data_IF_601375269917
#
_entry.id   IF_601375269917
#
_cell.length_a   1.000
_cell.length_b   1.000
_cell.length_c   1.000
_cell.angle_alpha   90.00
_cell.angle_beta   90.00
_cell.angle_gamma   90.00
#
_symmetry.space_group_name_H-M   'P 1'
#
loop_
_entity.id
_entity.type
_entity.pdbx_description
1 polymer ?
#
# COMPACT_ATOMS: atom_id res chain seq x y z
N UNK A 1 -15.47 3.55 0.43
CA UNK A 1 -14.86 3.74 -1.09
C UNK A 1 -15.74 3.18 -2.19
N UNK A 2 -16.47 3.66 -3.46
CA UNK A 2 -16.73 3.27 -4.37
C UNK A 2 -16.27 3.32 -5.34
N UNK A 3 -16.33 2.76 -6.83
CA UNK A 3 -15.82 2.33 -8.20
C UNK A 3 -14.46 1.82 -8.30
N UNK A 4 -13.99 1.92 -9.41
CA UNK A 4 -13.39 0.94 -10.02
C UNK A 4 -11.58 1.29 -8.98
N UNK A 5 -11.43 1.09 -8.50
CA UNK A 5 -9.38 0.75 -7.68
C UNK A 5 -8.41 0.01 -8.46
N UNK A 6 -7.18 0.38 -9.26
CA UNK A 6 -6.31 -0.13 -9.61
C UNK A 6 -4.86 -0.56 -8.32
N UNK A 7 -5.02 -1.68 -8.71
CA UNK A 7 -3.41 -2.09 -7.96
C UNK A 7 -1.99 -1.82 -8.81
N UNK A 8 -0.84 -0.68 -8.11
CA UNK A 8 -0.08 -0.60 -9.17
C UNK A 8 1.05 -1.41 -8.92
N UNK A 9 1.62 -2.14 -10.05
CA UNK A 9 2.90 -2.92 -9.89
C UNK A 9 4.07 -2.06 -9.72
N UNK A 10 4.99 -2.80 -9.45
CA UNK A 10 6.58 -1.77 -9.27
C UNK A 10 6.87 -2.26 -9.93
N UNK A 11 7.27 -1.31 -11.49
CA UNK A 11 8.17 -1.44 -12.59
C UNK A 11 9.85 -1.95 -12.52
N UNK A 12 10.25 -2.55 -12.64
CA UNK A 12 11.42 -2.39 -12.51
C UNK A 12 12.49 -2.74 -13.91
N UNK A 13 13.67 -1.82 -14.37
CA UNK A 13 14.49 -1.49 -15.13
C UNK A 13 15.42 -3.21 -14.94
N UNK A 14 16.15 -3.48 -16.35
CA UNK A 14 16.95 -4.89 -16.62
C UNK A 14 18.02 -5.06 -15.50
N UNK A 15 18.55 -3.96 -14.53
CA UNK A 15 19.32 -4.07 -13.41
C UNK A 15 18.53 -4.37 -12.21
N UNK A 16 17.48 -4.71 -12.25
CA UNK A 16 16.77 -4.78 -11.32
C UNK A 16 16.46 -3.79 -10.07
N UNK A 17 16.58 -2.69 -10.60
CA UNK A 17 16.13 -1.24 -9.57
C UNK A 17 15.11 -0.71 -10.53
N UNK A 18 14.07 -0.07 -9.37
CA UNK A 18 12.88 0.37 -9.65
C UNK A 18 12.60 1.39 -10.77
N UNK A 19 12.26 1.36 -11.79
CA UNK A 19 11.52 2.12 -13.44
C UNK A 19 10.44 3.34 -12.66
N UNK A 20 11.59 4.30 -12.27
CA UNK A 20 10.15 5.51 -11.76
C UNK A 20 9.54 6.16 -13.21
N UNK A 21 10.28 6.37 -14.32
CA UNK A 21 9.77 6.94 -15.63
C UNK A 21 8.78 5.41 -15.91
N UNK A 22 8.78 4.47 -15.99
CA UNK A 22 7.73 3.40 -16.52
C UNK A 22 6.27 3.37 -15.26
N UNK A 23 6.64 3.78 -14.21
CA UNK A 23 5.62 4.41 -13.05
C UNK A 23 5.17 5.06 -13.04
N UNK A 24 6.04 6.27 -13.98
CA UNK A 24 5.25 7.46 -14.10
C UNK A 24 4.26 7.14 -15.21
N UNK A 25 4.66 6.54 -16.38
CA UNK A 25 3.72 6.36 -17.12
C UNK A 25 2.59 5.28 -17.34
N UNK A 26 3.28 4.64 -16.29
CA UNK A 26 1.37 3.85 -15.80
C UNK A 26 0.87 4.59 -14.70
N UNK A 27 1.02 5.53 -14.06
CA UNK A 27 0.08 6.40 -13.07
C UNK A 27 -0.70 7.72 -14.07
N UNK A 28 -0.48 7.86 -15.33
CA UNK A 28 -0.89 8.78 -16.26
C UNK A 28 -1.91 8.07 -16.75
N UNK A 29 -1.21 6.55 -17.49
CA UNK A 29 -2.38 5.75 -18.04
C UNK A 29 -3.65 5.48 -17.40
N UNK A 30 -3.37 5.24 -16.12
CA UNK A 30 -4.74 4.78 -15.23
C UNK A 30 -5.78 5.90 -14.65
N UNK A 31 -4.84 7.01 -14.65
CA UNK A 31 -5.67 8.27 -14.09
C UNK A 31 -6.70 9.06 -15.40
N UNK A 32 -5.50 8.80 -16.78
CA UNK A 32 -6.56 8.74 -17.97
C UNK A 32 -7.63 7.70 -18.64
N UNK A 33 -7.59 6.80 -17.69
CA UNK A 33 -8.37 5.66 -17.95
C UNK A 33 -9.81 6.10 -16.91
N UNK A 34 -9.81 7.05 -16.13
CA UNK A 34 -10.54 7.62 -15.25
C UNK A 34 -11.01 6.57 -13.73
N UNK A 35 -9.78 6.36 -13.26
CA UNK A 35 -10.06 5.10 -12.02
C UNK A 35 -10.10 5.96 -11.15
N UNK A 36 -11.34 5.09 -10.22
CA UNK A 36 -11.61 6.57 -9.20
C UNK A 36 -10.67 6.27 -7.87
N UNK A 37 -9.53 5.38 -7.97
CA UNK A 37 -8.57 5.29 -6.97
C UNK A 37 -7.46 4.69 -6.78
N UNK A 38 -6.26 4.98 -6.53
CA UNK A 38 -4.79 4.01 -7.06
C UNK A 38 -4.62 2.97 -5.42
N UNK A 39 -4.15 2.14 -5.74
CA UNK A 39 -3.63 1.20 -4.61
C UNK A 39 -2.02 0.91 -4.58
N UNK A 40 -1.27 1.77 -3.68
CA UNK A 40 -0.07 1.70 -3.90
C UNK A 40 0.86 0.33 -2.74
N UNK A 41 1.46 -0.34 -3.21
CA UNK A 41 2.14 -0.93 -2.22
C UNK A 41 0.91 -2.34 -2.15
N UNK A 42 0.03 -2.61 -2.75
CA UNK A 42 -0.60 -4.12 -2.51
C UNK A 42 -0.11 -5.08 -3.11
N UNK A 43 -0.53 -6.07 -2.82
CA UNK A 43 0.90 -7.35 -3.18
C UNK A 43 0.70 -7.35 -4.99
N UNK A 44 0.22 -6.89 -5.61
CA UNK A 44 0.76 -6.51 -7.02
C UNK A 44 2.11 -5.95 -6.77
N UNK A 45 2.61 -5.30 -6.04
CA UNK A 45 4.03 -4.38 -6.60
C UNK A 45 4.66 -5.04 -5.56
N UNK A 46 4.62 -6.31 -5.53
CA UNK A 46 6.01 -7.29 -5.26
C UNK A 46 6.37 -6.65 -3.68
N UNK A 47 5.82 -6.15 -2.76
CA UNK A 47 6.30 -5.94 -1.26
C UNK A 47 7.63 -6.38 -0.68
N UNK A 48 6.93 -7.34 -0.48
CA UNK A 48 8.28 -8.55 0.12
C UNK A 48 9.21 -8.42 -1.05
N UNK A 49 9.62 -8.16 -2.27
CA UNK A 49 11.31 -7.74 -2.75
C UNK A 49 11.97 -6.34 -2.73
N UNK A 50 10.91 -5.48 -1.74
CA UNK A 50 11.70 -4.01 -1.79
C UNK A 50 11.87 -4.04 -0.69
N UNK A 51 13.17 -3.81 -0.44
CA UNK A 51 13.71 -2.68 0.85
C UNK A 51 12.72 -1.28 1.53
N UNK A 52 12.67 -1.40 3.28
CA UNK A 52 11.74 -0.05 3.27
C UNK A 52 12.23 1.17 2.53
N UNK A 53 13.12 1.65 2.40
CA UNK A 53 13.76 2.68 1.97
C UNK A 53 13.12 2.78 0.34
N UNK A 54 13.54 1.77 -0.91
CA UNK A 54 12.03 1.62 -1.69
C UNK A 54 11.10 1.57 -1.90
N UNK A 55 10.25 1.37 -0.74
CA UNK A 55 8.97 1.62 -0.62
C UNK A 55 8.27 2.73 -0.30
N UNK A 56 9.19 3.43 1.23
CA UNK A 56 9.27 5.14 0.83
C UNK A 56 9.21 5.61 0.01
N UNK A 57 10.03 5.17 -0.86
CA UNK A 57 10.85 6.50 -1.80
C UNK A 57 9.52 6.20 -2.94
N UNK A 58 8.97 4.77 -3.42
CA UNK A 58 7.79 4.60 -4.14
C UNK A 58 6.62 5.01 -3.42
N UNK A 59 6.07 5.62 -2.12
CA UNK A 59 5.17 6.33 -1.49
C UNK A 59 5.09 8.12 -2.27
N UNK A 60 6.46 8.41 -1.87
CA UNK A 60 6.73 9.88 -2.29
C UNK A 60 7.09 9.78 -3.26
N UNK A 61 6.85 9.17 -4.36
CA UNK A 61 6.85 9.17 -5.86
C UNK A 61 5.53 9.73 -6.07
N UNK A 62 4.82 8.73 -5.58
CA UNK A 62 3.44 8.31 -6.83
C UNK A 62 2.68 9.08 -5.67
N UNK A 63 2.64 9.90 -4.30
CA UNK A 63 1.76 10.86 -4.07
C UNK A 63 2.21 12.21 -4.62
N UNK A 64 3.27 12.01 -4.96
CA UNK A 64 3.99 13.77 -5.76
C UNK A 64 3.56 13.18 -7.28
N UNK A 65 3.31 12.06 -7.77
CA UNK A 65 3.41 12.01 -9.42
C UNK A 65 1.15 12.12 -9.11
N UNK A 66 0.78 11.56 -8.24
CA UNK A 66 -0.56 11.35 -8.76
C UNK A 66 -1.31 13.11 -8.39
N UNK A 67 -0.73 13.97 -6.87
CA UNK A 67 -0.65 15.03 -6.73
C UNK A 67 -2.24 15.51 -6.76
N UNK A 68 -3.10 14.32 -5.56
CA UNK A 68 -4.74 14.83 -5.11
C UNK A 68 -5.70 14.53 -6.32
N UNK A 69 -4.66 14.25 -7.39
CA UNK A 69 -5.67 13.73 -8.82
C UNK A 69 -7.03 12.67 -8.30
N UNK A 70 -6.19 11.29 -7.68
CA UNK A 70 -7.48 10.76 -7.36
C UNK A 70 -6.77 10.60 -5.94
N UNK A 71 -7.62 9.47 -5.12
CA UNK A 71 -7.47 8.95 -4.07
C UNK A 71 -6.89 8.28 -4.11
N UNK A 72 -5.69 7.77 -2.83
CA UNK A 72 -4.96 7.04 -3.11
C UNK A 72 -4.91 5.53 -1.58
N UNK A 73 -4.65 4.41 -1.51
CA UNK A 73 -4.83 3.73 -0.58
C UNK A 73 -3.68 3.18 -0.52
N UNK A 74 -3.28 2.83 0.56
CA UNK A 74 -1.10 2.13 0.99
C UNK A 74 -1.56 0.64 1.33
N UNK A 75 -1.35 -0.16 0.63
CA UNK A 75 -1.00 -1.40 1.29
C UNK A 75 -0.14 -1.88 2.15
N UNK A 76 -0.38 -1.64 3.56
CA UNK A 76 0.47 -1.89 4.62
C UNK A 76 0.32 -3.65 5.34
N UNK A 77 0.73 -4.44 5.11
CA UNK A 77 0.32 -5.85 5.37
C UNK A 77 1.63 -7.19 5.65
N UNK A 78 1.59 -8.16 5.84
CA UNK A 78 2.54 -9.02 6.44
C UNK A 78 1.62 -10.06 7.32
N UNK A 79 2.52 -10.72 7.67
CA UNK A 79 2.34 -12.09 8.56
C UNK A 79 2.67 -11.94 9.74
N UNK A 80 3.07 -11.08 9.96
CA UNK A 80 3.66 -10.28 11.87
C UNK A 80 3.16 -9.04 11.98
N UNK A 81 2.27 -9.51 13.12
CA UNK A 81 0.86 -8.01 13.40
C UNK A 81 2.00 -7.24 13.92
N UNK A 82 2.67 -7.25 14.84
CA UNK A 82 3.76 -6.55 15.52
C UNK A 82 4.44 -5.59 14.65
N UNK A 83 4.89 -6.47 13.18
CA UNK A 83 5.64 -5.73 12.47
C UNK A 83 5.11 -4.80 10.86
N UNK A 84 3.85 -5.20 11.35
CA UNK A 84 2.20 -4.31 10.73
C UNK A 84 2.28 -3.09 11.31
N UNK A 85 2.29 -2.94 12.77
CA UNK A 85 1.75 -2.20 13.60
C UNK A 85 2.77 -1.63 13.90
N UNK A 86 3.69 -1.56 13.74
CA UNK A 86 5.62 -0.85 13.71
C UNK A 86 5.58 0.17 12.70
N UNK A 87 5.44 -0.91 11.28
CA UNK A 87 5.71 0.44 9.96
C UNK A 87 4.48 1.30 9.82
N UNK A 88 2.97 0.94 10.23
CA UNK A 88 2.07 2.02 10.63
C UNK A 88 2.54 3.34 11.48
N UNK A 89 3.39 2.79 12.75
CA UNK A 89 3.77 4.20 13.36
C UNK A 89 4.69 4.86 12.77
N UNK A 90 5.65 4.07 11.89
CA UNK A 90 6.81 4.84 11.53
C UNK A 90 6.40 5.38 9.94
N UNK A 91 5.35 5.37 9.52
CA UNK A 91 4.65 6.33 8.38
C UNK A 91 3.27 6.96 8.41
N UNK A 92 3.42 6.81 9.75
CA UNK A 92 2.17 7.77 10.60
C UNK A 92 2.69 8.98 10.39
N UNK A 93 4.20 9.40 10.81
CA UNK A 93 4.93 10.59 11.46
C UNK A 93 5.11 11.34 10.08
N UNK A 94 5.13 10.70 9.11
CA UNK A 94 5.75 11.14 7.61
C UNK A 94 4.32 11.34 6.19
N UNK A 95 3.95 10.54 6.13
CA UNK A 95 3.80 9.37 5.11
C UNK A 95 1.93 9.59 4.79
N UNK A 96 1.71 8.83 5.83
CA UNK A 96 0.28 8.09 5.80
C UNK A 96 -1.03 9.13 5.78
N UNK A 97 -0.22 10.31 5.79
CA UNK A 97 -1.71 11.81 5.57
C UNK A 97 -2.52 12.14 4.34
N UNK A 98 -1.23 11.72 3.46
CA UNK A 98 -1.99 11.43 1.63
C UNK A 98 -2.64 10.50 1.48
N UNK A 99 -3.16 9.83 2.51
CA UNK A 99 -3.46 7.95 1.71
C UNK A 99 -5.19 8.19 2.41
N UNK A 100 -6.20 7.68 1.64
CA UNK A 100 -7.73 7.51 2.26
C UNK A 100 -7.90 6.48 3.18
N UNK A 101 -7.08 5.80 3.07
CA UNK A 101 -6.86 4.18 3.52
C UNK A 101 -6.15 3.42 3.66
N UNK A 102 -5.99 2.62 4.50
CA UNK A 102 -4.77 1.46 4.51
C UNK A 102 -5.42 -0.03 4.10
N UNK A 103 -4.72 -0.74 3.47
CA UNK A 103 -5.62 -2.06 2.67
C UNK A 103 -4.49 -3.05 3.24
N UNK A 104 -5.44 -3.76 4.13
CA UNK A 104 -4.36 -4.68 5.07
C UNK A 104 -4.49 -6.03 4.50
N UNK A 105 -3.63 -7.30 4.32
CA UNK A 105 -3.92 -8.46 3.75
C UNK A 105 -3.77 -9.39 5.08
N UNK A 106 -4.66 -10.39 5.50
CA UNK A 106 -4.27 -11.62 6.55
C UNK A 106 -3.18 -12.52 6.23
N UNK A 107 -2.69 -12.70 7.54
CA UNK A 107 -1.57 -13.26 7.28
C UNK A 107 -1.69 -14.02 6.32
N UNK A 108 -0.22 -14.52 5.80
CA UNK A 108 -0.16 -15.11 4.74
C UNK A 108 1.11 -16.02 5.44
N UNK A 109 1.19 -17.37 4.96
CA UNK A 109 1.98 -18.57 5.57
C UNK A 109 1.80 -19.23 6.74
N UNK A 110 1.86 -18.35 8.05
CA UNK A 110 1.30 -18.62 9.50
C UNK A 110 -0.23 -19.50 9.52
N UNK A 111 -1.08 -18.78 8.55
CA UNK A 111 -2.49 -19.67 8.89
C UNK A 111 -3.27 -19.43 9.96
N UNK A 112 -3.42 -18.56 10.46
CA UNK A 112 -3.63 -18.36 11.47
C UNK A 112 -5.76 -18.42 11.93
N UNK A 113 -5.94 -19.12 12.75
CA UNK A 113 -7.34 -19.13 13.48
C UNK A 113 -8.41 -18.00 13.09
N UNK A 114 -9.54 -18.33 13.16
CA UNK A 114 -10.59 -16.93 12.93
C UNK A 114 -10.08 -15.95 14.09
N UNK A 115 -9.81 -16.36 15.13
CA UNK A 115 -9.29 -15.08 16.63
C UNK A 115 -8.25 -14.70 16.22
N UNK A 116 -7.46 -15.30 16.27
CA UNK A 116 -6.23 -14.53 15.39
C UNK A 116 -6.22 -13.57 14.22
N UNK A 117 -7.31 -13.69 13.40
CA UNK A 117 -7.27 -12.92 12.15
C UNK A 117 -8.07 -11.72 13.10
N UNK A 118 -8.70 -12.10 13.46
CA UNK A 118 -9.91 -10.98 14.56
C UNK A 118 -8.71 -9.87 15.13
N UNK A 119 -8.10 -10.57 16.04
CA UNK A 119 -6.63 -9.54 17.01
C UNK A 119 -6.08 -9.28 16.21
N UNK A 120 -5.29 -9.86 14.84
CA UNK A 120 -4.67 -8.71 14.10
C UNK A 120 -5.19 -7.89 13.57
N UNK A 121 -6.39 -7.84 12.75
CA UNK A 121 -6.90 -6.90 12.25
C UNK A 121 -7.45 -5.85 13.48
N UNK A 122 -7.58 -5.75 14.69
CA UNK A 122 -7.82 -4.94 16.10
C UNK A 122 -6.71 -4.61 16.20
N UNK A 123 -5.77 -5.07 15.88
CA UNK A 123 -4.10 -4.24 16.41
C UNK A 123 -3.62 -3.90 15.27
N UNK A 124 -3.95 -3.74 13.92
CA UNK A 124 -3.95 -2.80 13.03
C UNK A 124 -4.64 -1.13 12.88
N UNK A 125 -5.90 -1.86 13.37
CA UNK A 125 -7.05 -0.70 12.98
C UNK A 125 -7.16 -0.05 14.51
N UNK A 126 -6.65 0.04 15.45
CA UNK A 126 -6.57 0.64 16.63
C UNK A 126 -4.98 1.23 16.48
N UNK A 127 -3.94 1.00 15.25
CA UNK A 127 -2.55 1.94 15.32
C UNK A 127 -2.76 2.88 14.20
N UNK A 128 -4.14 2.45 13.29
CA UNK A 128 -4.26 3.36 12.00
C UNK A 128 -4.71 4.39 12.30
N UNK A 129 -4.04 5.45 12.04
CA UNK A 129 -4.96 6.63 12.00
C UNK A 129 -5.93 7.02 10.95
N UNK A 130 -6.07 6.59 9.93
CA UNK A 130 -6.84 6.25 8.67
C UNK A 130 -7.45 4.94 8.69
N UNK A 131 -9.22 5.07 8.22
CA UNK A 131 -9.46 3.68 7.31
C UNK A 131 -8.63 2.65 6.94
N UNK A 132 -9.21 1.38 7.56
CA UNK A 132 -8.50 0.18 7.49
C UNK A 132 -9.69 -0.52 6.18
N UNK A 133 -8.73 -1.34 5.16
CA UNK A 133 -9.20 -1.57 4.04
C UNK A 133 -9.06 -3.44 4.57
N UNK A 134 -9.71 -4.12 4.87
CA UNK A 134 -9.49 -6.35 4.95
C UNK A 134 -9.36 -6.44 3.63
N UNK A 135 -8.15 -6.89 3.38
CA UNK A 135 -8.24 -8.01 2.33
C UNK A 135 -7.81 -9.17 2.64
N UNK A 136 -8.47 -10.31 2.27
CA UNK A 136 -8.82 -11.69 2.12
C UNK A 136 -8.60 -12.08 1.37
#
# INVERSE_FOLDING_TARGET
MKGLGTALITPFTENGTIDYQALSTLIEYQIAGQVDYLVVLGTTSEVPTLTLAEQDAIISFVVKQVAGRVPLILGVGGNSTHAVVERIGELRERLIADFAAILSVTPYYNRPQQEGLFQHFCAIAEASPIPVLLYN
#
